data_IF_476274734268
#
_entry.id   IF_476274734268
#
_cell.length_a   1.000
_cell.length_b   1.000
_cell.length_c   1.000
_cell.angle_alpha   90.00
_cell.angle_beta   90.00
_cell.angle_gamma   90.00
#
_symmetry.space_group_name_H-M   'P 1'
#
loop_
_entity.id
_entity.type
_entity.pdbx_description
1 polymer ?
#
# COMPACT_ATOMS: atom_id res chain seq x y z
N UNK A 1 2.79 2.50 -3.02
CA UNK A 1 2.68 2.16 -1.78
C UNK A 1 3.06 3.10 -1.33
N UNK A 2 3.65 4.59 -0.61
CA UNK A 2 3.94 5.24 0.12
C UNK A 2 2.65 6.19 0.76
N UNK A 3 1.66 6.50 -0.59
CA UNK A 3 0.76 6.92 -0.81
C UNK A 3 -0.60 6.39 -0.35
N UNK A 4 -0.43 4.74 -0.13
CA UNK A 4 -1.35 3.87 0.90
C UNK A 4 -1.16 3.82 2.00
N UNK A 5 0.05 4.07 2.64
CA UNK A 5 0.20 4.00 3.89
C UNK A 5 0.04 5.48 4.31
N UNK A 6 0.00 6.74 3.66
CA UNK A 6 -0.69 8.18 4.43
C UNK A 6 -1.84 8.37 4.39
N UNK A 7 -3.01 7.15 3.48
CA UNK A 7 -3.97 7.56 3.52
C UNK A 7 -4.61 6.49 4.99
N UNK A 8 -3.67 5.30 4.80
CA UNK A 8 -4.06 4.76 5.95
C UNK A 8 -3.66 5.70 7.66
N UNK A 9 -2.47 6.32 7.38
CA UNK A 9 -2.47 7.23 8.21
C UNK A 9 -3.64 8.73 8.50
N UNK A 10 -3.86 8.79 7.55
CA UNK A 10 -5.32 10.17 7.22
C UNK A 10 -6.32 9.51 8.32
N UNK A 11 -7.04 8.38 7.86
CA UNK A 11 -7.76 7.62 9.14
C UNK A 11 -7.57 6.98 10.35
N UNK A 12 -6.16 7.03 10.32
CA UNK A 12 -5.74 6.99 11.99
C UNK A 12 -6.38 7.60 12.95
N UNK A 13 -6.62 7.42 14.11
CA UNK A 13 -7.21 8.09 15.10
C UNK A 13 -6.16 7.33 16.51
N UNK A 14 -5.77 8.22 17.42
CA UNK A 14 -4.66 8.10 18.79
C UNK A 14 -5.72 7.02 19.80
N UNK A 15 -5.53 5.73 20.57
CA UNK A 15 -6.42 5.21 21.30
C UNK A 15 -6.17 5.88 22.82
N UNK A 16 -7.00 5.47 23.26
CA UNK A 16 -6.93 6.39 24.98
C UNK A 16 -7.17 5.40 25.92
N UNK A 17 -7.47 4.05 26.00
CA UNK A 17 -7.38 2.64 26.86
C UNK A 17 -6.03 1.45 26.53
N UNK A 18 -5.92 0.83 27.32
CA UNK A 18 -5.17 -0.97 26.79
C UNK A 18 -6.38 -1.58 26.59
N UNK A 19 -7.25 -1.67 27.08
CA UNK A 19 -8.56 -2.39 26.26
C UNK A 19 -8.61 -1.70 25.15
N UNK A 20 -9.18 -0.34 24.87
CA UNK A 20 -9.43 0.30 23.24
C UNK A 20 -8.50 -0.33 22.42
N UNK A 21 -7.24 -0.63 23.39
CA UNK A 21 -5.90 -0.92 22.25
C UNK A 21 -6.17 -2.24 22.03
N UNK A 22 -6.24 -3.52 22.88
CA UNK A 22 -6.53 -4.87 22.24
C UNK A 22 -7.46 -5.13 21.02
N UNK A 23 -8.95 -4.23 21.47
CA UNK A 23 -9.97 -4.23 21.00
C UNK A 23 -9.45 -3.79 19.66
N UNK A 24 -8.57 -3.02 19.38
CA UNK A 24 -8.01 -2.05 18.22
C UNK A 24 -7.15 -2.96 17.53
N UNK A 25 -6.20 -3.27 17.90
CA UNK A 25 -5.73 -4.75 17.61
C UNK A 25 -6.03 -5.62 16.54
N UNK A 26 -6.63 -6.52 17.69
CA UNK A 26 -7.92 -7.68 16.98
C UNK A 26 -8.50 -7.06 15.94
N UNK A 27 -9.10 -5.75 15.95
CA UNK A 27 -9.87 -5.69 14.45
C UNK A 27 -9.11 -5.39 13.36
N UNK A 28 -7.88 -4.95 13.79
CA UNK A 28 -6.96 -4.68 12.76
C UNK A 28 -6.02 -6.18 12.24
N UNK A 29 -5.70 -7.13 12.92
CA UNK A 29 -5.37 -8.42 12.90
C UNK A 29 -6.15 -8.83 12.08
N UNK A 30 -7.34 -9.04 12.42
CA UNK A 30 -8.76 -9.54 11.54
C UNK A 30 -9.20 -9.31 9.87
N UNK A 31 -8.99 -7.88 10.30
CA UNK A 31 -8.81 -6.69 8.84
C UNK A 31 -7.72 -7.09 7.89
N UNK A 32 -6.50 -7.46 8.32
CA UNK A 32 -5.52 -7.46 7.31
C UNK A 32 -4.81 -8.17 7.44
N UNK A 33 -4.78 -9.16 8.18
CA UNK A 33 -4.53 -10.91 8.27
C UNK A 33 -4.94 -11.82 7.77
N UNK A 34 -6.39 -11.75 7.64
CA UNK A 34 -7.09 -12.79 6.52
C UNK A 34 -7.00 -12.03 5.04
N UNK A 35 -7.15 -11.26 4.64
CA UNK A 35 -7.19 -10.44 3.41
C UNK A 35 -5.39 -10.85 2.72
N UNK A 36 -4.64 -11.14 3.70
CA UNK A 36 -3.15 -11.22 3.38
C UNK A 36 -2.92 -12.65 3.47
N UNK A 37 -3.11 -13.50 4.73
CA UNK A 37 -3.18 -14.64 4.01
C UNK A 37 -3.61 -15.24 3.06
N UNK A 38 -5.19 -15.07 2.88
CA UNK A 38 -5.41 -15.59 1.75
C UNK A 38 -4.86 -15.35 0.47
N UNK A 39 -4.50 -14.09 0.47
CA UNK A 39 -3.64 -13.02 -1.14
C UNK A 39 -2.41 -14.79 -1.51
N UNK A 40 -1.59 -14.53 -0.12
CA UNK A 40 -0.28 -15.19 -0.19
C UNK A 40 -0.81 -16.63 -0.68
N UNK A 41 -1.79 -17.52 -0.08
CA UNK A 41 -2.00 -18.83 -0.76
C UNK A 41 -2.52 -18.91 -2.08
N UNK A 42 -3.40 -17.85 -2.31
CA UNK A 42 -3.79 -18.05 -4.19
C UNK A 42 -2.80 -17.05 -5.07
N UNK A 43 -1.59 -16.49 -4.28
CA UNK A 43 -0.97 -16.17 -5.25
C UNK A 43 0.06 -17.14 -5.64
N UNK A 44 0.37 -18.64 -4.54
CA UNK A 44 1.15 -19.30 -4.32
C UNK A 44 0.64 -20.23 -5.44
N UNK A 45 -0.93 -20.18 -5.30
CA UNK A 45 -1.18 -21.24 -6.53
C UNK A 45 -0.94 -20.84 -7.73
N UNK A 46 -1.76 -19.78 -7.67
CA UNK A 46 -1.21 -19.11 -9.32
C UNK A 46 -0.36 -19.33 -10.12
N UNK A 47 0.96 -19.09 -9.38
CA UNK A 47 2.55 -19.69 -9.52
C UNK A 47 2.91 -20.75 -9.83
N UNK A 48 1.96 -22.01 -9.07
CA UNK A 48 2.41 -23.25 -8.96
C UNK A 48 1.81 -23.41 -10.80
N UNK A 49 0.23 -23.10 -11.20
CA UNK A 49 -0.04 -22.96 -12.70
C UNK A 49 0.59 -22.39 -13.30
N UNK A 50 1.09 -21.28 -13.27
CA UNK A 50 1.81 -20.24 -14.13
C UNK A 50 2.92 -21.30 -14.60
N UNK A 51 3.75 -22.08 -13.90
CA UNK A 51 4.78 -23.24 -14.08
C UNK A 51 5.74 -21.99 -14.67
N UNK A 52 6.75 -22.81 -15.69
CA UNK A 52 8.03 -21.98 -15.79
C UNK A 52 7.89 -20.20 -16.69
N UNK A 53 6.74 -19.68 -16.99
CA UNK A 53 6.24 -18.44 -17.21
C UNK A 53 6.39 -17.55 -16.53
N UNK A 54 6.76 -18.37 -15.28
CA UNK A 54 6.80 -17.43 -13.42
C UNK A 54 8.23 -16.91 -13.67
N UNK A 55 8.33 -15.71 -13.36
CA UNK A 55 9.38 -15.30 -12.98
C UNK A 55 10.11 -15.19 -11.88
N UNK A 56 9.43 -15.25 -10.80
CA UNK A 56 9.79 -15.88 -9.66
C UNK A 56 9.16 -16.62 -8.42
N UNK A 57 9.42 -17.70 -8.57
CA UNK A 57 8.32 -19.38 -8.06
C UNK A 57 8.43 -19.49 -6.75
N UNK A 58 7.37 -19.09 -6.27
CA UNK A 58 7.57 -19.26 -4.69
C UNK A 58 7.12 -20.28 -4.24
N UNK A 59 8.49 -21.65 -3.53
CA UNK A 59 8.30 -22.77 -2.97
C UNK A 59 7.56 -22.84 -1.57
N UNK A 60 7.14 -24.11 -1.35
CA UNK A 60 5.91 -24.09 -0.05
C UNK A 60 6.88 -23.87 0.97
N UNK A 61 7.59 -23.74 1.05
CA UNK A 61 8.97 -23.34 2.12
C UNK A 61 8.54 -21.60 2.19
N UNK A 62 8.40 -21.12 0.85
CA UNK A 62 8.35 -19.66 1.33
C UNK A 62 6.86 -19.29 1.57
N UNK A 63 5.93 -20.11 1.23
CA UNK A 63 4.44 -20.14 1.89
C UNK A 63 4.54 -19.97 3.31
N UNK A 64 5.11 -21.01 4.22
CA UNK A 64 5.17 -21.19 5.35
C UNK A 64 5.86 -19.76 6.08
N UNK A 65 7.07 -19.12 5.39
CA UNK A 65 7.62 -18.10 6.07
C UNK A 65 6.78 -17.15 5.71
N UNK A 66 6.13 -16.73 5.06
CA UNK A 66 4.89 -15.61 5.32
C UNK A 66 4.71 -14.75 6.12
N UNK A 67 5.04 -15.28 7.28
CA UNK A 67 5.46 -14.17 8.86
C UNK A 67 6.59 -13.79 8.81
N UNK A 68 7.96 -13.64 8.46
CA UNK A 68 8.68 -13.20 7.53
C UNK A 68 8.87 -13.12 6.67
N UNK A 69 8.95 -13.38 5.32
CA UNK A 69 9.05 -12.77 4.29
C UNK A 69 7.76 -12.94 3.35
N UNK A 70 6.37 -11.91 3.02
CA UNK A 70 5.73 -11.70 2.36
C UNK A 70 5.96 -12.13 1.34
N UNK A 71 5.07 -12.34 0.71
CA UNK A 71 5.26 -12.64 -1.14
C UNK A 71 4.93 -11.65 -1.75
N UNK A 72 4.93 -11.26 -3.33
CA UNK A 72 4.66 -10.12 -4.15
C UNK A 72 4.32 -8.77 -3.29
N UNK A 73 3.24 -8.37 -3.08
CA UNK A 73 2.34 -7.23 -2.80
C UNK A 73 2.21 -7.22 -1.89
N UNK A 74 2.07 -8.47 -1.17
CA UNK A 74 1.33 -8.65 0.43
C UNK A 74 2.35 -8.04 1.87
N UNK A 75 3.34 -7.62 1.26
CA UNK A 75 3.96 -7.78 1.99
C UNK A 75 3.43 -5.80 2.64
N UNK A 76 3.13 -5.26 2.00
CA UNK A 76 2.36 -3.99 2.36
C UNK A 76 0.89 -4.11 3.62
N UNK A 77 0.24 -5.26 3.59
CA UNK A 77 -1.03 -5.53 4.54
C UNK A 77 0.30 -5.96 6.01
N UNK A 78 1.17 -6.57 6.08
CA UNK A 78 1.88 -7.11 6.77
C UNK A 78 2.71 -5.89 7.49
N UNK A 79 3.26 -4.76 6.51
CA UNK A 79 3.69 -3.81 7.61
C UNK A 79 2.95 -2.36 7.55
N UNK A 80 1.67 -2.44 6.97
CA UNK A 80 0.89 -1.49 8.03
C UNK A 80 -0.03 -2.06 8.94
N UNK A 81 -0.07 -3.73 9.06
CA UNK A 81 -0.60 -4.31 10.52
C UNK A 81 0.97 -3.48 11.87
N UNK A 82 1.85 -3.96 11.17
CA UNK A 82 3.35 -3.83 12.25
C UNK A 82 3.07 -2.05 12.74
N UNK A 83 2.60 -1.29 11.54
CA UNK A 83 2.56 0.50 11.66
C UNK A 83 1.78 0.43 12.95
N UNK A 84 0.70 -0.39 12.36
CA UNK A 84 -0.95 0.16 13.68
C UNK A 84 -0.63 -0.73 15.04
N UNK A 85 0.28 -1.57 15.24
CA UNK A 85 0.62 -2.17 16.45
C UNK A 85 1.51 -0.93 16.98
N UNK A 86 2.43 -0.63 16.55
CA UNK A 86 3.52 0.30 16.92
C UNK A 86 2.90 1.68 17.70
N UNK A 87 2.26 2.39 16.29
CA UNK A 87 1.57 3.13 16.42
C UNK A 87 0.73 3.86 17.31
N UNK A 88 -0.57 2.54 17.74
CA UNK A 88 -0.89 1.76 18.48
C UNK A 88 -0.80 2.24 19.88
N UNK A 89 0.31 1.69 20.16
CA UNK A 89 1.16 1.44 21.33
C UNK A 89 1.49 2.43 21.89
N UNK A 90 2.31 3.73 20.75
CA UNK A 90 2.71 4.99 21.21
C UNK A 90 1.56 5.91 21.47
N UNK A 91 0.40 5.54 20.69
CA UNK A 91 -0.85 6.79 21.01
C UNK A 91 -1.33 6.91 22.51
N UNK A 92 -0.79 5.58 23.33
CA UNK A 92 -1.10 5.34 24.71
C UNK A 92 -0.83 6.54 25.75
N UNK A 93 0.63 6.71 25.24
CA UNK A 93 1.50 7.16 25.93
C UNK A 93 1.95 8.85 25.46
N UNK A 94 1.44 8.66 23.93
CA UNK A 94 1.91 10.57 23.14
C UNK A 94 0.69 10.03 22.33
N UNK A 95 -0.30 11.29 22.63
CA UNK A 95 -2.01 11.68 21.65
C UNK A 95 -1.41 12.60 20.52
N UNK A 96 -0.07 13.76 20.96
CA UNK A 96 0.31 14.92 19.99
C UNK A 96 0.66 14.10 19.18
N UNK A 97 -0.07 14.23 17.60
CA UNK A 97 0.42 13.75 16.29
C UNK A 97 1.95 14.37 15.71
N UNK A 98 2.19 15.78 16.24
CA UNK A 98 3.37 16.13 15.52
C UNK A 98 5.03 15.11 16.71
N UNK A 99 4.70 15.08 17.64
CA UNK A 99 5.29 14.57 18.67
C UNK A 99 5.65 13.21 18.45
N UNK A 100 4.82 12.46 17.61
CA UNK A 100 4.41 10.91 17.42
C UNK A 100 5.54 11.03 15.86
N UNK A 101 4.74 12.04 15.23
CA UNK A 101 5.80 12.15 13.60
C UNK A 101 7.24 12.20 14.12
N UNK A 102 7.37 12.71 15.02
CA UNK A 102 9.28 13.09 15.29
C UNK A 102 9.51 12.17 15.45
N UNK A 103 9.30 11.30 16.82
CA UNK A 103 9.50 10.04 17.01
C UNK A 103 9.62 8.64 15.73
N UNK A 104 8.71 8.95 14.93
CA UNK A 104 8.66 8.41 13.64
C UNK A 104 10.14 8.66 12.77
N UNK A 105 10.18 9.64 12.84
CA UNK A 105 11.73 10.73 12.10
C UNK A 105 12.79 9.73 12.38
N UNK A 106 13.09 10.17 13.92
CA UNK A 106 13.97 9.24 14.59
C UNK A 106 14.08 7.73 14.97
N UNK A 107 12.97 7.04 14.64
CA UNK A 107 12.85 5.46 14.62
C UNK A 107 13.70 5.33 12.53
N UNK A 108 12.86 5.85 11.98
CA UNK A 108 13.70 6.42 10.08
C UNK A 108 15.08 6.02 9.95
N UNK A 109 15.06 7.43 10.71
CA UNK A 109 16.89 7.46 10.58
C UNK A 109 17.85 7.05 11.61
N UNK A 110 16.99 5.96 12.55
CA UNK A 110 17.51 4.76 13.36
C UNK A 110 18.13 3.52 12.34
N UNK A 111 16.57 3.05 11.20
CA UNK A 111 16.53 1.86 10.84
C UNK A 111 17.50 2.46 9.83
N UNK A 112 17.76 3.78 8.93
CA UNK A 112 18.59 3.94 7.93
C UNK A 112 20.33 3.89 8.30
N UNK A 113 20.16 4.00 9.63
CA UNK A 113 21.98 4.18 10.49
C UNK A 113 22.38 2.22 10.52
N UNK A 114 21.23 1.74 11.36
CA UNK A 114 21.65 0.47 11.34
C UNK A 114 20.17 -0.38 10.66
N UNK A 115 20.89 -0.86 10.04
CA UNK A 115 19.75 -1.46 9.01
C UNK A 115 19.56 -3.17 9.20
N UNK A 116 18.34 -3.65 9.36
CA UNK A 116 17.92 -4.17 10.44
C UNK A 116 17.56 -6.03 9.18
N UNK A 117 18.11 -7.01 9.34
CA UNK A 117 17.73 -8.29 8.16
C UNK A 117 15.99 -8.64 8.79
N UNK A 118 16.01 -8.03 9.93
CA UNK A 118 14.48 -8.04 10.21
C UNK A 118 13.01 -7.09 9.21
N UNK A 119 12.90 -7.96 8.35
CA UNK A 119 11.78 -6.84 7.48
C UNK A 119 10.55 -5.88 7.95
N UNK A 120 9.97 -6.31 9.02
CA UNK A 120 9.51 -6.06 9.81
C UNK A 120 9.51 -4.56 10.01
N UNK A 121 11.00 -4.53 11.19
CA UNK A 121 11.46 -3.86 11.93
C UNK A 121 12.21 -2.49 11.03
N UNK A 122 12.43 -3.02 9.96
CA UNK A 122 13.20 -2.59 8.82
C UNK A 122 12.01 -1.54 8.46
N UNK A 123 11.13 -2.19 7.71
CA UNK A 123 10.23 -1.75 6.59
C UNK A 123 9.19 -0.48 7.87
N UNK A 124 8.78 -1.42 9.07
CA UNK A 124 7.78 -0.36 10.00
C UNK A 124 8.71 0.94 10.46
N UNK A 125 9.89 0.92 10.47
CA UNK A 125 10.52 2.17 10.97
C UNK A 125 10.81 2.75 9.66
N UNK A 126 10.81 2.43 8.71
CA UNK A 126 10.50 2.80 7.22
C UNK A 126 9.62 3.55 6.94
N UNK A 127 8.52 3.11 7.02
CA UNK A 127 6.78 3.57 6.75
C UNK A 127 6.26 4.26 7.17
N UNK A 128 6.77 3.90 8.84
CA UNK A 128 6.06 5.12 9.91
C UNK A 128 5.71 6.23 9.76
N UNK A 129 6.87 6.78 9.58
CA UNK A 129 6.98 8.44 9.24
C UNK A 129 6.05 8.77 7.95
N UNK A 130 6.08 7.84 6.86
CA UNK A 130 4.97 8.51 5.69
C UNK A 130 3.59 8.17 6.15
N UNK A 131 3.09 7.17 7.04
CA UNK A 131 1.99 7.05 7.70
C UNK A 131 1.80 8.48 8.58
N UNK A 132 2.46 9.01 9.57
CA UNK A 132 2.10 9.71 10.06
C UNK A 132 2.15 10.92 9.41
N UNK A 133 3.21 11.46 8.09
CA UNK A 133 2.74 12.33 7.55
C UNK A 133 1.04 12.20 6.71
N UNK A 134 0.59 11.56 6.39
CA UNK A 134 -0.86 11.89 6.36
C UNK A 134 -1.60 12.01 7.67
N UNK A 135 -1.34 11.60 8.59
CA UNK A 135 -2.33 11.89 9.86
C UNK A 135 -2.36 13.47 9.82
N UNK A 136 -1.00 14.02 9.39
CA UNK A 136 -0.35 15.61 10.10
C UNK A 136 -1.40 16.12 8.98
N UNK A 137 -1.42 15.82 7.29
CA UNK A 137 -1.73 16.36 6.14
C UNK A 137 -3.35 16.05 6.45
N UNK A 138 -4.21 15.51 7.15
CA UNK A 138 -5.75 15.55 7.52
C UNK A 138 -6.15 17.05 7.97
N UNK A 139 -5.32 17.08 9.00
CA UNK A 139 -5.82 18.93 9.80
C UNK A 139 -5.23 20.23 9.04
N UNK A 140 -4.24 20.26 7.85
CA UNK A 140 -4.31 21.08 7.07
C UNK A 140 -5.14 20.80 6.42
N UNK A 141 -5.78 22.55 6.37
CA UNK A 141 -6.68 22.73 5.30
C UNK A 141 -6.29 23.07 3.76
N UNK A 142 -6.14 22.37 2.77
CA UNK A 142 -5.68 22.82 1.46
C UNK A 142 -6.11 23.71 1.00
N UNK A 143 -6.09 25.20 1.22
CA UNK A 143 -6.88 26.47 0.84
C UNK A 143 -6.41 26.59 -0.58
N UNK A 144 -7.45 26.94 -1.43
CA UNK A 144 -7.75 27.18 -3.03
C UNK A 144 -6.20 28.63 -3.26
N UNK A 145 -5.31 28.43 -3.50
CA UNK A 145 -4.61 29.86 -3.93
C UNK A 145 -3.03 29.59 -4.93
N UNK A 146 -2.83 30.83 -5.68
CA UNK A 146 -2.35 30.69 -6.42
C UNK A 146 -0.57 30.12 -5.88
N UNK A 147 -0.13 30.55 -4.68
CA UNK A 147 1.34 29.55 -4.29
C UNK A 147 0.99 28.04 -4.69
N UNK A 148 -0.01 27.65 -4.21
CA UNK A 148 -0.43 26.24 -4.72
C UNK A 148 -0.07 25.42 -5.82
N UNK A 149 -0.32 26.30 -6.63
CA UNK A 149 0.16 25.57 -8.31
C UNK A 149 2.06 25.80 -8.91
N UNK A 150 1.75 27.13 -7.90
CA UNK A 150 3.28 27.35 -8.04
C UNK A 150 3.70 25.49 -7.09
N UNK A 151 3.98 25.65 -5.82
CA UNK A 151 4.34 24.42 -5.16
C UNK A 151 3.93 22.94 -5.84
N UNK A 152 3.06 22.92 -6.69
CA UNK A 152 2.58 22.07 -7.60
C UNK A 152 3.67 21.67 -8.41
N UNK A 153 3.61 22.68 -9.22
CA UNK A 153 4.71 22.64 -10.42
C UNK A 153 6.07 22.52 -10.22
N UNK A 154 6.82 23.19 -8.71
CA UNK A 154 7.72 22.54 -8.59
C UNK A 154 8.07 21.62 -7.95
N UNK A 155 6.86 20.70 -7.11
CA UNK A 155 7.05 18.99 -6.71
C UNK A 155 7.16 18.60 -8.02
N UNK A 156 5.93 18.76 -9.16
CA UNK A 156 6.19 18.07 -10.58
C UNK A 156 7.17 18.61 -11.23
N UNK A 157 8.34 19.72 -10.79
CA UNK A 157 9.65 19.29 -11.69
C UNK A 157 10.80 19.01 -10.61
N UNK A 158 10.60 18.79 -9.45
CA UNK A 158 11.46 18.13 -8.70
C UNK A 158 11.15 16.41 -8.99
N UNK A 159 10.14 15.73 -9.11
CA UNK A 159 10.04 14.88 -9.41
C UNK A 159 10.58 14.28 -10.66
N UNK A 160 10.07 15.32 -12.05
CA UNK A 160 10.95 14.83 -13.31
C UNK A 160 12.26 14.83 -13.41
N UNK A 161 12.82 15.61 -12.72
CA UNK A 161 14.34 16.12 -12.24
C UNK A 161 14.59 15.03 -12.05
N UNK A 162 14.26 14.28 -10.69
CA UNK A 162 14.54 12.99 -9.87
C UNK A 162 14.79 11.71 -10.74
N UNK A 163 13.34 11.48 -11.82
CA UNK A 163 12.81 10.64 -12.67
C UNK A 163 13.75 10.57 -13.78
N UNK A 164 14.39 11.50 -14.50
CA UNK A 164 15.62 11.79 -15.77
C UNK A 164 17.09 11.49 -14.89
N UNK A 165 17.22 11.65 -13.85
CA UNK A 165 18.28 10.96 -12.90
C UNK A 165 17.95 9.63 -12.50
N UNK A 166 17.39 9.32 -12.62
CA UNK A 166 17.38 7.87 -12.09
C UNK A 166 17.56 6.97 -12.68
N UNK A 167 18.82 6.28 -12.53
CA UNK A 167 19.15 4.97 -13.04
C UNK A 167 18.10 3.80 -13.22
N UNK A 168 17.54 3.08 -13.86
CA UNK A 168 16.29 1.92 -14.11
C UNK A 168 16.54 1.16 -13.64
N UNK A 169 18.07 0.70 -13.93
CA UNK A 169 18.80 -0.28 -13.72
C UNK A 169 18.39 -0.67 -12.06
N UNK A 170 18.82 0.30 -11.29
CA UNK A 170 19.02 0.53 -9.79
C UNK A 170 17.98 1.02 -8.95
N UNK A 171 16.87 -0.22 -9.31
CA UNK A 171 15.78 0.06 -8.26
C UNK A 171 15.77 0.73 -6.67
N UNK A 172 14.86 1.72 -6.21
CA UNK A 172 14.78 2.07 -4.72
C UNK A 172 14.53 1.09 -4.25
N UNK A 173 15.32 0.26 -3.55
CA UNK A 173 14.86 -0.34 -2.10
C UNK A 173 14.11 0.05 -0.91
N UNK A 174 12.75 -0.52 -1.15
CA UNK A 174 11.84 -0.25 0.13
C UNK A 174 12.20 -1.15 1.51
N UNK A 175 13.45 -1.57 1.63
CA UNK A 175 13.73 -1.80 2.92
C UNK A 175 15.29 -0.99 3.10
N UNK A 176 15.98 -0.48 2.11
CA UNK A 176 17.14 0.64 2.00
C UNK A 176 16.77 1.74 0.88
N UNK A 177 16.22 2.35 0.93
CA UNK A 177 16.51 3.91 0.26
C UNK A 177 17.08 4.25 -0.57
N UNK A 178 18.23 4.41 0.85
CA UNK A 178 19.15 5.64 0.89
C UNK A 178 18.62 6.97 0.90
N UNK A 179 19.41 7.94 0.45
CA UNK A 179 18.54 9.22 0.12
C UNK A 179 17.75 9.61 -0.74
N UNK A 180 17.70 8.69 -1.80
CA UNK A 180 16.37 8.16 -3.23
C UNK A 180 14.91 8.68 -1.95
N UNK A 181 14.97 7.73 -1.00
CA UNK A 181 13.75 7.56 0.21
C UNK A 181 12.98 8.85 0.26
N UNK A 182 13.66 10.17 0.14
CA UNK A 182 13.01 11.28 -0.07
C UNK A 182 11.67 11.48 -1.18
N UNK A 183 11.62 10.57 -2.33
CA UNK A 183 11.19 10.77 -2.94
C UNK A 183 9.52 10.15 -2.84
N UNK A 184 9.40 8.92 -1.78
CA UNK A 184 8.30 8.63 -0.53
C UNK A 184 7.72 9.73 -0.41
N UNK A 185 8.28 10.70 0.56
CA UNK A 185 7.81 11.92 0.69
C UNK A 185 7.19 12.86 -0.20
N UNK A 186 7.98 13.09 -1.22
CA UNK A 186 7.46 13.96 -2.50
C UNK A 186 6.00 13.45 -2.89
N UNK A 187 6.19 11.77 -3.07
CA UNK A 187 5.13 11.44 -3.79
C UNK A 187 3.62 11.71 -3.25
N UNK A 188 3.69 11.63 -1.72
CA UNK A 188 2.43 11.70 -0.59
C UNK A 188 2.07 13.15 -0.90
N UNK A 189 2.77 13.99 -0.58
CA UNK A 189 2.66 15.74 -1.15
C UNK A 189 2.08 15.55 -2.30
N UNK A 190 2.73 15.36 -3.11
CA UNK A 190 2.12 15.64 -4.98
C UNK A 190 1.00 15.31 -4.48
N UNK A 191 0.43 13.94 -4.07
CA UNK A 191 -1.00 12.88 -4.58
C UNK A 191 -2.09 13.74 -3.57
N UNK A 192 -1.47 14.55 -2.32
CA UNK A 192 -2.89 14.77 -1.45
C UNK A 192 -2.71 16.47 -2.02
N UNK A 193 -1.91 17.00 -2.92
CA UNK A 193 -2.25 18.31 -3.32
C UNK A 193 -2.57 18.21 -4.61
N UNK A 194 -2.52 16.97 -5.27
CA UNK A 194 -3.56 17.02 -6.73
C UNK A 194 -5.06 16.74 -6.38
N UNK A 195 -4.79 15.82 -5.93
CA UNK A 195 -5.81 15.08 -5.05
C UNK A 195 -7.05 16.57 -4.85
N UNK A 196 -6.37 17.22 -3.69
CA UNK A 196 -7.36 18.71 -3.50
C UNK A 196 -7.75 20.12 -4.75
N UNK A 197 -7.05 19.56 -5.85
CA UNK A 197 -7.30 20.44 -7.14
C UNK A 197 -8.36 19.46 -8.44
N UNK A 198 -8.47 18.33 -7.77
CA UNK A 198 -8.82 17.33 -8.82
C UNK A 198 -10.46 17.91 -9.14
N UNK A 199 -10.83 17.92 -10.42
CA UNK A 199 -12.24 18.61 -10.86
C UNK A 199 -13.56 17.44 -10.18
N UNK A 200 -13.77 17.99 -9.40
CA UNK A 200 -15.29 17.29 -9.27
C UNK A 200 -16.42 17.25 -10.41
N UNK A 201 -15.98 15.87 -10.81
CA UNK A 201 -17.55 15.49 -12.06
C UNK A 201 -17.45 14.31 -12.18
N UNK A 202 -18.19 13.22 -13.17
CA UNK A 202 -18.56 12.20 -13.85
C UNK A 202 -16.97 11.23 -13.74
N UNK A 203 -16.16 11.47 -13.27
CA UNK A 203 -14.54 10.94 -13.29
C UNK A 203 -14.40 10.65 -11.95
N UNK A 204 -13.94 11.47 -11.34
CA UNK A 204 -14.16 11.83 -9.53
C UNK A 204 -15.08 10.99 -9.06
N UNK A 205 -16.59 11.06 -9.38
CA UNK A 205 -17.31 10.31 -8.75
C UNK A 205 -17.19 8.72 -8.64
N UNK A 206 -16.72 8.50 -10.29
CA UNK A 206 -16.21 7.10 -10.42
C UNK A 206 -15.15 6.55 -9.90
N UNK A 207 -14.10 6.89 -10.03
CA UNK A 207 -13.07 6.68 -8.94
C UNK A 207 -13.03 6.90 -7.39
N UNK A 208 -14.38 7.88 -6.95
CA UNK A 208 -14.85 7.51 -5.49
C UNK A 208 -15.68 6.38 -5.07
N UNK A 209 -16.04 5.66 -6.01
CA UNK A 209 -17.10 4.55 -5.96
C UNK A 209 -15.93 3.05 -5.63
N UNK A 210 -15.07 3.19 -6.73
CA UNK A 210 -14.13 2.06 -6.60
C UNK A 210 -12.91 2.32 -5.00
N UNK A 211 -13.15 3.88 -4.67
CA UNK A 211 -11.81 4.23 -3.69
C UNK A 211 -12.28 3.62 -2.44
N UNK A 212 -13.07 3.60 -2.32
CA UNK A 212 -13.92 2.30 -1.05
C UNK A 212 -13.05 1.00 -0.97
N UNK A 213 -13.39 0.94 -1.90
CA UNK A 213 -12.55 -1.10 -1.89
C UNK A 213 -11.31 -0.96 -2.40
N UNK A 214 -10.52 -0.09 -2.64
CA UNK A 214 -9.20 0.15 -3.07
C UNK A 214 -7.96 -1.16 -2.48
N UNK A 215 -8.37 -1.33 -1.65
CA UNK A 215 -7.62 -2.04 -0.65
C UNK A 215 -7.47 -3.45 -1.53
N UNK A 216 -9.32 -3.82 -1.80
CA UNK A 216 -9.24 -5.03 -2.39
C UNK A 216 -8.50 -4.58 -3.84
N UNK A 217 -9.07 -4.13 -4.87
CA UNK A 217 -8.31 -3.69 -5.70
C UNK A 217 -6.71 -3.80 -5.87
N UNK A 218 -6.30 -3.50 -5.11
CA UNK A 218 -4.99 -3.31 -4.37
C UNK A 218 -4.48 -4.46 -4.26
N UNK A 219 -4.97 -5.73 -3.78
CA UNK A 219 -4.80 -7.09 -3.54
C UNK A 219 -4.95 -7.84 -5.01
N UNK A 220 -6.25 -7.90 -6.01
CA UNK A 220 -6.46 -8.40 -7.19
C UNK A 220 -5.66 -7.97 -7.85
N UNK A 221 -5.14 -6.58 -8.54
CA UNK A 221 -4.53 -6.29 -9.67
C UNK A 221 -3.54 -7.08 -9.84
N UNK A 222 -2.42 -7.50 -8.72
CA UNK A 222 -0.84 -7.42 -9.25
C UNK A 222 -1.05 -9.48 -9.83
N UNK A 223 -1.86 -10.14 -9.32
CA UNK A 223 -2.08 -11.62 -9.73
C UNK A 223 -2.66 -11.57 -11.07
N UNK A 224 -3.84 -10.79 -11.20
CA UNK A 224 -4.38 -11.02 -12.38
C UNK A 224 -3.65 -9.88 -13.89
N UNK A 225 -2.90 -9.01 -13.13
CA UNK A 225 -1.77 -8.60 -14.48
C UNK A 225 -0.61 -9.32 -14.61
N UNK A 226 -0.02 -10.52 -13.71
CA UNK A 226 0.54 -11.96 -13.68
C UNK A 226 0.23 -12.52 -14.42
N UNK A 227 -1.03 -13.07 -14.11
CA UNK A 227 -1.91 -14.26 -15.18
C UNK A 227 -2.09 -13.62 -16.50
N UNK A 228 -2.33 -12.58 -16.96
CA UNK A 228 -2.28 -12.08 -18.19
C UNK A 228 -1.19 -11.64 -18.90
N UNK A 229 -0.18 -11.74 -18.07
CA UNK A 229 1.10 -11.81 -18.42
C UNK A 229 1.43 -12.78 -19.02
N UNK A 230 1.38 -14.17 -18.66
CA UNK A 230 1.38 -15.12 -18.51
C UNK A 230 0.89 -15.73 -19.78
N UNK A 231 -0.08 -15.54 -20.38
CA UNK A 231 -1.22 -15.87 -21.09
C UNK A 231 -0.59 -15.17 -22.59
N UNK A 232 -0.66 -14.19 -22.47
CA UNK A 232 0.43 -13.30 -23.32
C UNK A 232 1.56 -13.85 -24.07
N UNK A 233 2.38 -14.22 -22.89
CA UNK A 233 3.47 -14.51 -23.32
C UNK A 233 3.52 -16.29 -23.84
N UNK A 234 2.34 -16.93 -23.10
CA UNK A 234 1.99 -18.42 -24.28
C UNK A 234 1.32 -18.37 -25.45
N UNK A 235 0.54 -17.27 -25.55
CA UNK A 235 0.17 -17.35 -27.16
C UNK A 235 0.98 -16.26 -27.72
N UNK A 236 2.40 -16.62 -27.23
CA UNK A 236 3.52 -15.86 -28.41
C UNK A 236 3.36 -14.50 -28.73
N UNK A 237 2.53 -13.45 -27.92
CA UNK A 237 2.54 -11.50 -28.05
C UNK A 237 3.68 -11.53 -27.04
N UNK A 238 4.75 -11.01 -27.60
CA UNK A 238 6.16 -10.35 -27.32
C UNK A 238 5.79 -8.57 -26.89
N UNK A 239 5.46 -8.49 -27.64
CA UNK A 239 5.42 -6.56 -27.79
C UNK A 239 4.77 -5.94 -26.28
N UNK A 240 5.37 -5.63 -26.16
CA UNK A 240 5.83 -4.81 -24.42
C UNK A 240 4.48 -3.59 -24.45
N UNK A 241 3.96 -3.19 -25.61
CA UNK A 241 2.69 -2.06 -25.39
C UNK A 241 1.66 -2.59 -25.35
N UNK A 242 1.16 -4.07 -26.29
CA UNK A 242 0.30 -4.95 -25.61
C UNK A 242 0.28 -5.42 -24.47
N UNK A 243 1.36 -5.56 -24.47
CA UNK A 243 1.49 -6.34 -22.60
C UNK A 243 0.78 -5.07 -21.50
N UNK A 244 0.95 -3.75 -22.09
CA UNK A 244 1.40 -2.85 -20.81
C UNK A 244 -0.69 -2.88 -21.42
N UNK A 245 -0.97 -2.47 -22.22
CA UNK A 245 -2.44 -2.12 -22.51
C UNK A 245 -3.50 -2.91 -21.99
N UNK A 246 -3.02 -4.24 -21.90
CA UNK A 246 -4.23 -5.77 -22.14
C UNK A 246 -3.43 -6.01 -20.52
N UNK A 247 -2.50 -5.42 -20.08
CA UNK A 247 -2.04 -5.77 -18.70
C UNK A 247 -3.18 -5.28 -17.59
N UNK A 248 -2.90 -3.59 -18.06
CA UNK A 248 -3.69 -2.32 -17.51
C UNK A 248 -5.10 -2.65 -17.33
N UNK A 249 -5.73 -3.11 -18.68
CA UNK A 249 -6.99 -3.34 -18.63
C UNK A 249 -7.60 -4.85 -17.93
N UNK A 250 -7.16 -5.70 -18.35
CA UNK A 250 -7.27 -6.47 -17.49
C UNK A 250 -7.75 -6.72 -16.05
N UNK A 251 -6.47 -5.97 -15.22
CA UNK A 251 -5.99 -5.07 -14.02
C UNK A 251 -7.55 -4.76 -13.12
N UNK A 252 -7.46 -3.76 -14.39
CA UNK A 252 -8.43 -3.03 -13.54
C UNK A 252 -10.01 -3.19 -14.05
N UNK A 253 -10.24 -3.61 -14.77
CA UNK A 253 -11.17 -4.88 -15.33
C UNK A 253 -11.87 -5.72 -14.34
N UNK A 254 -10.85 -6.55 -14.53
CA UNK A 254 -10.91 -8.03 -13.23
C UNK A 254 -11.26 -7.55 -11.94
N UNK A 255 -10.52 -6.80 -11.50
CA UNK A 255 -10.28 -6.19 -10.27
C UNK A 255 -12.21 -5.91 -9.70
N UNK A 256 -12.77 -4.83 -10.87
CA UNK A 256 -13.94 -4.70 -10.38
C UNK A 256 -14.59 -5.76 -11.03
N UNK A 257 -14.52 -6.66 -11.31
CA UNK A 257 -15.19 -8.10 -12.04
C UNK A 257 -15.68 -8.96 -10.23
N UNK A 258 -14.30 -9.40 -10.30
CA UNK A 258 -13.79 -10.29 -8.90
C UNK A 258 -14.94 -9.62 -7.54
N UNK A 259 -14.43 -7.80 -7.60
CA UNK A 259 -14.94 -6.91 -6.48
C UNK A 259 -16.79 -7.19 -6.36
N UNK A 260 -17.51 -6.98 -7.80
CA UNK A 260 -19.07 -7.40 -8.42
C UNK A 260 -18.97 -8.96 -7.94
N UNK A 261 -18.38 -10.15 -7.87
CA UNK A 261 -18.43 -11.25 -7.88
C UNK A 261 -18.57 -11.38 -6.07
N UNK A 262 -17.85 -10.55 -5.52
CA UNK A 262 -17.46 -10.72 -4.21
C UNK A 262 -18.93 -10.39 -3.12
N UNK A 263 -19.73 -9.42 -4.12
CA UNK A 263 -20.98 -9.06 -3.83
C UNK A 263 -22.17 -9.75 -3.58
N UNK A 264 -22.09 -10.46 -5.13
CA UNK A 264 -23.33 -11.82 -5.13
C UNK A 264 -23.22 -12.74 -4.63
N UNK A 265 -21.67 -13.20 -4.07
CA UNK A 265 -21.66 -14.76 -3.71
C UNK A 265 -21.86 -14.74 -2.60
N UNK A 266 -22.77 -15.22 -1.83
CA UNK A 266 -22.71 -15.49 -0.12
C UNK A 266 -21.14 -15.68 0.26
N UNK A 267 -21.15 -15.11 1.51
CA UNK A 267 -19.43 -15.35 2.25
C UNK A 267 -17.96 -14.76 1.81
N UNK A 268 -18.22 -14.80 0.36
CA UNK A 268 -17.40 -14.33 -0.43
C UNK A 268 -16.14 -13.13 -0.12
N UNK A 269 -17.40 -12.35 0.54
CA UNK A 269 -17.01 -10.86 0.84
C UNK A 269 -16.10 -11.03 2.27
N UNK A 270 -16.42 -12.14 3.39
CA UNK A 270 -15.57 -12.94 4.31
C UNK A 270 -13.67 -12.25 3.69
N UNK A 271 -13.51 -12.42 2.72
CA UNK A 271 -12.30 -12.41 2.24
C UNK A 271 -11.31 -11.35 2.26
N UNK A 272 -12.60 -10.19 1.97
CA UNK A 272 -12.16 -9.35 2.07
C UNK A 272 -12.48 -8.36 3.07
N UNK A 273 -13.55 -8.23 3.70
CA UNK A 273 -14.27 -7.97 4.81
C UNK A 273 -14.60 -8.48 5.74
N UNK A 274 -13.41 -9.13 6.80
CA UNK A 274 -14.35 -10.15 7.62
C UNK A 274 -14.60 -9.59 9.15
N UNK A 275 -14.22 -8.00 8.63
CA UNK A 275 -14.66 -7.03 9.67
C UNK A 275 -16.30 -6.92 10.06
N UNK A 276 -16.97 -7.37 8.68
CA UNK A 276 -18.19 -7.27 8.64
C UNK A 276 -19.18 -8.04 10.34
N UNK A 277 -17.67 -9.51 9.95
CA UNK A 277 -18.85 -10.78 10.35
C UNK A 277 -18.21 -10.72 11.97
N UNK A 278 -17.51 -9.66 12.18
CA UNK A 278 -17.38 -9.66 13.93
C UNK A 278 -18.50 -9.19 14.71
N UNK A 279 -18.75 -9.89 15.45
CA UNK A 279 -20.59 -9.20 16.22
C UNK A 279 -19.40 -8.02 16.96
N UNK A 280 -20.24 -6.59 16.82
CA UNK A 280 -20.15 -5.28 17.31
C UNK A 280 -19.65 -5.80 19.22
#
# INVERSE_FOLDING_TARGET
>A
MPVFFALSGYFFKPVETLASYVGFILKKTVQLGIPYILYNVIHFVLQQIGGGAVHDKASFVDLIHIYKSPLSVSWFLYILWGIFVILGLLSLLIKDKKVMFGITLIMLVLVSLFPNNLMIIQRVGLWAPVFMLGSLLRDVSLKDNKSRLLILAVVIAAYLIAWYNFDFENRISYSNPGLWGIIFYISVIFAFMLFSIFPKGKCFDYFTKYGRDSLVIYILHAPIVSVSRIVLLKVGVTNVILHILIGLSAGWLGSIFILYLTKVIPYIDFVFYPTKYLKK
#
